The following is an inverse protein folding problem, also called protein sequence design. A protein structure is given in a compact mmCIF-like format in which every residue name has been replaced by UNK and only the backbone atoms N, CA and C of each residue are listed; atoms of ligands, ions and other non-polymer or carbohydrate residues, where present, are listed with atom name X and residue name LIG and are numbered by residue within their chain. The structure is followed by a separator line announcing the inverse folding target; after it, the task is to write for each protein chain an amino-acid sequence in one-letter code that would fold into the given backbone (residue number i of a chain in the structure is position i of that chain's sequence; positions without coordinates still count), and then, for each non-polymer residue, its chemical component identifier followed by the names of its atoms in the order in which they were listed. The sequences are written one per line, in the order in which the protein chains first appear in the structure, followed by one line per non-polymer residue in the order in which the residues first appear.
data_IF_182291087091
#
_entry.id   IF_182291087091
#
_cell.length_a   1.000
_cell.length_b   1.000
_cell.length_c   1.000
_cell.angle_alpha   90.00
_cell.angle_beta   90.00
_cell.angle_gamma   90.00
#
_symmetry.space_group_name_H-M   'P 1'
#
loop_
_entity.id
_entity.type
_entity.pdbx_description
1 polymer ?
#
# COMPACT_ATOMS: atom_id res chain seq x y z
N UNK A 1 18.66 10.00 -13.56
CA UNK A 1 18.17 9.83 -12.16
C UNK A 1 17.28 11.23 -11.74
N UNK A 2 15.87 10.67 -10.86
CA UNK A 2 14.97 12.02 -10.84
C UNK A 2 15.01 11.92 -9.41
N UNK A 3 15.09 12.77 -8.30
CA UNK A 3 14.36 12.98 -7.45
C UNK A 3 13.12 13.37 -6.93
N UNK A 4 12.41 13.66 -7.64
CA UNK A 4 11.00 13.65 -7.27
C UNK A 4 10.00 13.48 -8.68
N UNK A 5 9.02 12.99 -8.76
CA UNK A 5 7.97 12.28 -9.56
C UNK A 5 6.57 12.63 -9.09
N UNK A 6 6.30 13.34 -10.29
CA UNK A 6 4.45 13.57 -10.37
C UNK A 6 3.39 12.15 -10.12
N UNK A 7 2.89 12.39 -9.73
CA UNK A 7 1.77 11.19 -9.59
C UNK A 7 1.43 10.56 -11.16
N UNK A 8 1.35 11.39 -12.44
CA UNK A 8 1.09 11.05 -13.49
C UNK A 8 2.29 10.14 -13.99
N UNK A 9 3.67 10.75 -13.67
CA UNK A 9 4.70 9.79 -13.91
C UNK A 9 4.65 8.46 -13.45
N UNK A 10 4.18 8.68 -12.04
CA UNK A 10 4.19 6.99 -11.06
C UNK A 10 3.06 6.11 -11.92
N UNK A 11 1.95 6.88 -11.87
CA UNK A 11 1.07 6.10 -12.72
C UNK A 11 1.26 5.37 -13.97
N UNK A 12 2.24 6.19 -14.68
CA UNK A 12 2.52 5.72 -16.41
C UNK A 12 3.59 4.33 -16.42
N UNK A 13 4.31 4.58 -14.70
CA UNK A 13 5.66 3.34 -14.51
C UNK A 13 4.35 1.98 -14.09
N UNK A 14 3.28 2.39 -13.20
CA UNK A 14 2.47 0.95 -12.92
C UNK A 14 1.77 0.68 -14.45
N UNK A 15 1.36 1.84 -15.11
CA UNK A 15 1.06 0.89 -16.33
C UNK A 15 1.57 0.31 -17.38
N UNK A 16 2.87 0.50 -17.47
CA UNK A 16 4.42 0.04 -17.74
C UNK A 16 3.76 -1.28 -17.32
N UNK A 17 3.73 -1.57 -16.62
CA UNK A 17 3.81 -3.23 -15.98
C UNK A 17 2.58 -3.81 -16.37
N UNK A 18 1.61 -3.30 -16.92
CA UNK A 18 0.62 -3.92 -17.24
C UNK A 18 -0.56 -3.81 -15.93
N UNK A 19 -0.36 -3.05 -15.07
CA UNK A 19 -1.31 -2.66 -13.80
C UNK A 19 -2.46 -2.02 -14.44
N UNK A 20 -3.45 -1.69 -14.02
CA UNK A 20 -4.20 -0.53 -13.85
C UNK A 20 -3.70 0.45 -12.66
N UNK A 21 -3.92 1.67 -13.23
CA UNK A 21 -3.33 2.61 -12.00
C UNK A 21 -4.46 4.04 -12.40
N UNK A 22 -5.36 3.56 -11.49
CA UNK A 22 -6.55 5.11 -11.29
C UNK A 22 -5.73 6.06 -10.40
N UNK A 23 -5.62 7.69 -10.43
CA UNK A 23 -5.66 8.33 -10.00
C UNK A 23 -6.87 8.75 -9.24
N UNK A 24 -6.59 8.93 -7.80
CA UNK A 24 -7.55 9.81 -7.15
C UNK A 24 -7.13 10.96 -6.85
N UNK A 25 -7.95 12.06 -6.81
CA UNK A 25 -7.58 13.81 -6.71
C UNK A 25 -7.13 13.51 -4.94
N UNK A 26 -6.37 14.30 -4.87
CA UNK A 26 -6.50 15.05 -3.25
C UNK A 26 -7.70 15.40 -3.08
N UNK A 27 -8.25 14.50 -1.93
CA UNK A 27 -9.28 14.69 -1.17
C UNK A 27 -9.14 15.75 0.37
N UNK A 28 -10.31 16.72 0.80
CA UNK A 28 -9.56 17.29 1.88
C UNK A 28 -9.29 16.11 2.83
N UNK A 29 -8.16 16.58 3.38
CA UNK A 29 -7.45 15.12 4.45
C UNK A 29 -7.28 13.98 3.82
N UNK A 30 -6.82 13.78 2.28
CA UNK A 30 -6.29 12.54 1.80
C UNK A 30 -5.50 13.00 0.57
N UNK A 31 -3.92 12.77 1.09
CA UNK A 31 -2.46 12.68 -0.14
C UNK A 31 -3.43 11.83 -1.61
N UNK A 32 -2.96 13.07 -2.83
CA UNK A 32 -3.14 11.82 -3.66
C UNK A 32 -2.83 10.34 -3.90
N UNK A 33 -3.10 9.61 -4.94
CA UNK A 33 -3.17 8.42 -4.02
C UNK A 33 -3.64 7.66 -5.74
N UNK A 34 -2.95 6.52 -6.08
CA UNK A 34 -3.19 5.62 -7.37
C UNK A 34 -3.50 4.43 -6.62
N UNK A 35 -4.95 3.84 -7.34
CA UNK A 35 -5.41 3.02 -6.93
C UNK A 35 -4.94 1.94 -7.90
N UNK A 36 -4.95 0.54 -7.67
CA UNK A 36 -4.50 -0.64 -8.35
C UNK A 36 -5.38 -1.85 -7.78
N UNK A 37 -4.57 -2.84 -8.56
CA UNK A 37 -5.46 -4.58 -8.12
C UNK A 37 -4.82 -5.51 -9.23
N UNK A 38 -4.03 -6.61 -8.04
CA UNK A 38 -3.46 -7.50 -8.41
C UNK A 38 -4.62 -8.94 -7.71
N UNK A 39 -4.63 -9.76 -8.70
CA UNK A 39 -5.05 -11.22 -7.98
C UNK A 39 -6.74 -10.90 -7.82
N UNK A 40 -7.06 -9.79 -7.84
CA UNK A 40 -8.39 -9.06 -7.32
C UNK A 40 -8.38 -8.50 -5.59
N UNK A 41 -6.84 -8.03 -5.83
CA UNK A 41 -6.39 -7.34 -4.47
C UNK A 41 -6.41 -6.20 -4.52
N UNK A 42 -7.27 -5.35 -4.21
CA UNK A 42 -6.98 -3.73 -4.53
C UNK A 42 -6.06 -3.56 -2.98
N UNK A 43 -5.04 -2.41 -3.83
CA UNK A 43 -3.83 -1.69 -3.02
C UNK A 43 -4.12 -0.92 -3.64
N UNK A 44 -2.75 0.19 -3.23
CA UNK A 44 -3.01 1.48 -3.46
C UNK A 44 -1.44 2.08 -3.56
N UNK A 45 -0.52 3.06 -4.23
CA UNK A 45 0.31 3.98 -3.69
C UNK A 45 -0.56 5.19 -3.06
N UNK A 46 0.40 5.89 -2.08
CA UNK A 46 -0.02 6.85 -1.62
C UNK A 46 1.25 7.91 -1.84
N UNK A 47 1.16 9.44 -2.27
CA UNK A 47 2.43 10.25 -2.63
C UNK A 47 3.23 10.20 -1.16
N UNK A 48 4.18 10.42 -1.10
CA UNK A 48 4.76 11.04 0.08
C UNK A 48 5.56 12.55 -0.16
N UNK A 49 4.94 13.60 0.59
CA UNK A 49 5.50 14.94 0.63
C UNK A 49 4.16 15.69 -0.36
N UNK A 50 4.43 16.93 -0.51
CA UNK A 50 3.81 18.30 -0.76
C UNK A 50 3.78 17.97 -2.65
N UNK A 51 2.82 18.02 -3.14
CA UNK A 51 2.85 17.94 -5.00
C UNK A 51 3.20 19.13 -5.53
N UNK A 52 3.60 19.21 -6.51
CA UNK A 52 3.05 18.30 -7.47
C UNK A 52 4.44 17.46 -7.63
N UNK A 53 5.49 17.24 -7.03
CA UNK A 53 6.54 17.01 -7.09
C UNK A 53 6.80 15.63 -5.92
N UNK A 54 6.46 14.98 -5.59
CA UNK A 54 6.95 13.65 -4.58
C UNK A 54 8.18 13.31 -4.18
N UNK A 55 8.47 13.29 -3.30
CA UNK A 55 9.65 12.58 -2.65
C UNK A 55 10.12 11.05 -1.97
N UNK A 56 8.41 10.22 -2.53
CA UNK A 56 8.43 9.19 -2.63
C UNK A 56 7.37 8.91 -2.74
N UNK A 57 7.16 7.36 -2.89
CA UNK A 57 5.49 6.80 -2.70
C UNK A 57 5.69 5.36 -1.40
N UNK A 58 4.47 5.29 -0.99
CA UNK A 58 4.48 4.38 0.22
C UNK A 58 3.10 3.50 -0.71
N UNK A 59 3.33 2.63 -0.83
CA UNK A 59 2.63 1.53 -1.50
C UNK A 59 2.03 0.39 0.12
N UNK A 60 0.49 0.12 0.06
CA UNK A 60 -0.55 0.10 1.02
C UNK A 60 -1.46 -0.75 0.35
N UNK A 61 -1.80 -2.00 1.46
CA UNK A 61 -2.84 -3.05 1.23
C UNK A 61 -3.82 -2.81 2.64
N UNK A 62 -5.10 -2.06 2.51
CA UNK A 62 -5.73 -2.99 4.33
C UNK A 62 -6.44 -3.85 3.89
N UNK A 63 -6.31 -4.69 4.91
CA UNK A 63 -7.18 -5.66 5.15
C UNK A 63 -7.36 -6.40 6.74
N UNK A 64 -8.27 -7.02 6.75
CA UNK A 64 -8.94 -7.71 8.11
C UNK A 64 -8.58 -9.03 8.13
N UNK A 65 -8.18 -9.14 9.19
CA UNK A 65 -7.44 -10.76 9.73
C UNK A 65 -8.51 -10.90 11.31
N UNK A 66 -8.40 -12.08 10.95
CA UNK A 66 -9.15 -12.92 12.07
C UNK A 66 -8.13 -13.64 13.57
N UNK A 67 -9.13 -13.44 14.62
CA UNK A 67 -7.71 -13.20 15.88
C UNK A 67 -7.21 -11.87 16.12
N UNK A 68 -5.63 -12.38 16.91
CA UNK A 68 -4.43 -11.37 17.31
C UNK A 68 -4.11 -10.42 16.32
N UNK A 69 -4.66 -9.05 16.09
CA UNK A 69 -3.84 -8.35 14.49
C UNK A 69 -2.44 -8.45 14.64
N UNK A 70 -2.07 -8.42 16.10
CA UNK A 70 -0.41 -7.75 16.40
C UNK A 70 0.30 -9.14 16.50
N UNK A 71 0.01 -10.57 16.64
CA UNK A 71 0.36 -11.57 16.47
C UNK A 71 0.71 -11.47 15.13
N UNK A 72 -0.26 -11.77 14.21
CA UNK A 72 -0.66 -11.75 12.74
C UNK A 72 0.48 -10.79 11.86
N UNK A 73 0.72 -9.59 12.15
CA UNK A 73 1.45 -8.55 11.79
C UNK A 73 2.89 -8.78 12.21
N UNK A 74 3.06 -9.38 13.06
CA UNK A 74 4.58 -10.36 13.59
C UNK A 74 5.21 -11.28 13.19
N UNK A 75 4.29 -12.07 12.58
CA UNK A 75 4.49 -13.44 11.81
C UNK A 75 4.79 -13.05 10.34
N UNK A 76 4.10 -11.99 9.83
CA UNK A 76 4.53 -11.56 8.51
C UNK A 76 5.32 -11.19 8.57
N UNK A 77 5.79 -10.03 9.42
CA UNK A 77 7.35 -9.14 9.28
C UNK A 77 8.44 -9.85 9.72
N UNK A 78 8.31 -11.12 10.18
CA UNK A 78 9.37 -11.97 10.12
C UNK A 78 9.93 -13.07 8.60
N UNK A 79 9.36 -12.58 7.95
CA UNK A 79 9.61 -13.64 6.72
C UNK A 79 9.41 -12.72 5.57
N UNK A 80 8.77 -11.20 5.76
CA UNK A 80 8.23 -10.95 4.28
C UNK A 80 9.03 -9.50 3.97
N UNK A 81 9.56 -8.86 3.37
CA UNK A 81 9.63 -7.47 2.81
C UNK A 81 9.11 -6.31 3.02
N UNK A 82 7.73 -6.49 2.87
CA UNK A 82 6.83 -5.61 3.67
C UNK A 82 6.81 -5.62 4.99
N UNK A 83 6.15 -4.32 5.30
CA UNK A 83 5.84 -4.53 7.13
C UNK A 83 4.21 -4.69 7.17
N UNK A 84 4.10 -5.16 7.80
CA UNK A 84 2.69 -5.21 8.61
C UNK A 84 2.49 -4.63 9.76
N UNK A 85 1.26 -4.01 10.11
CA UNK A 85 0.88 -2.95 11.23
C UNK A 85 -0.63 -3.41 12.21
N UNK A 86 -0.75 -3.50 13.03
CA UNK A 86 -2.50 -3.67 13.59
C UNK A 86 -2.90 -2.20 13.86
N UNK A 87 -3.50 -1.69 12.80
CA UNK A 87 -4.56 -0.42 12.82
C UNK A 87 -5.31 -0.30 14.25
N UNK A 88 -4.67 1.08 14.67
CA UNK A 88 -5.25 1.32 16.29
C UNK A 88 -6.07 2.56 16.03
N UNK A 89 -7.84 2.78 16.65
CA UNK A 89 -8.38 3.78 16.95
C UNK A 89 -7.70 4.91 17.91
N UNK A 90 -7.61 6.08 17.31
CA UNK A 90 -6.84 7.04 18.14
C UNK A 90 -7.54 7.67 19.15
N UNK A 91 -8.74 7.46 19.20
CA UNK A 91 -9.53 7.81 20.31
C UNK A 91 -9.62 6.81 21.56
N UNK A 92 -9.76 5.59 21.35
CA UNK A 92 -9.51 4.50 22.12
C UNK A 92 -8.52 3.45 22.71
N UNK A 93 -7.80 4.05 21.58
CA UNK A 93 -6.22 3.11 21.67
C UNK A 93 -6.45 1.78 21.66
N UNK A 94 -7.36 1.33 20.56
CA UNK A 94 -7.33 -0.05 20.79
C UNK A 94 -7.34 -0.52 19.03
N UNK A 95 -6.93 -1.70 19.00
CA UNK A 95 -7.15 -1.98 17.13
C UNK A 95 -8.60 -1.48 17.04
N UNK A 96 -8.57 -1.34 15.88
CA UNK A 96 -9.78 -1.00 15.05
C UNK A 96 -10.51 -2.55 14.74
N UNK A 97 -11.79 -2.60 14.89
CA UNK A 97 -12.41 -3.82 14.73
C UNK A 97 -13.79 -3.82 14.07
N UNK A 98 -14.07 -4.51 13.29
CA UNK A 98 -15.37 -5.00 12.59
C UNK A 98 -16.31 -6.49 12.47
N UNK A 99 -16.95 -6.35 12.99
CA UNK A 99 -17.66 -7.73 13.31
C UNK A 99 -16.48 -9.00 13.48
N UNK A 100 -15.66 -9.20 14.27
CA UNK A 100 -14.95 -9.89 15.13
C UNK A 100 -13.96 -10.20 14.15
N UNK A 101 -13.21 -9.02 13.22
CA UNK A 101 -12.77 -9.06 12.56
C UNK A 101 -11.48 -7.59 12.91
N UNK A 102 -10.35 -7.93 12.84
CA UNK A 102 -9.59 -6.62 13.06
C UNK A 102 -8.52 -5.93 11.72
N UNK A 103 -8.59 -4.51 12.17
CA UNK A 103 -8.08 -3.85 10.91
C UNK A 103 -6.43 -3.81 10.87
N UNK A 104 -5.85 -4.69 9.76
CA UNK A 104 -4.42 -4.76 9.69
C UNK A 104 -3.95 -3.77 8.29
N UNK A 105 -2.91 -2.74 8.45
CA UNK A 105 -2.45 -2.63 6.83
C UNK A 105 -1.11 -3.07 6.77
N UNK A 106 -0.51 -2.93 5.80
CA UNK A 106 0.61 -3.62 4.64
C UNK A 106 1.36 -2.42 4.38
N UNK A 107 2.52 -2.41 4.18
CA UNK A 107 3.22 -0.92 3.40
C UNK A 107 4.48 -1.18 3.49
N UNK A 108 4.97 -0.47 1.96
CA UNK A 108 6.38 -0.25 2.16
C UNK A 108 6.22 0.70 1.04
N UNK A 109 7.83 1.37 1.92
CA UNK A 109 8.00 3.02 1.45
C UNK A 109 9.34 2.97 0.58
N UNK A 110 9.10 3.85 -0.72
CA UNK A 110 10.34 4.16 -1.49
C UNK A 110 10.35 5.40 -1.42
N UNK A 111 11.71 5.81 -1.26
CA UNK A 111 12.04 7.39 -0.83
C UNK A 111 12.84 7.58 -2.11
N UNK A 112 12.62 8.77 -2.77
CA UNK A 112 13.87 9.20 -4.07
C UNK A 112 15.06 8.91 -3.54
N UNK A 113 15.39 9.75 -2.56
CA UNK A 113 16.65 10.27 -2.06
C UNK A 113 17.50 11.22 -2.97
N UNK A 114 18.66 10.85 -3.43
CA UNK A 114 19.57 11.63 -3.81
C UNK A 114 19.30 11.24 -5.66
N UNK A 115 17.70 10.38 -6.23
CA UNK A 115 17.58 9.92 -7.29
C UNK A 115 17.85 8.40 -6.95
N UNK A 116 16.28 8.16 -8.05
CA UNK A 116 16.07 7.24 -8.52
C UNK A 116 15.72 6.99 -10.06
N UNK A 117 15.51 5.91 -10.85
CA UNK A 117 15.23 5.74 -12.02
C UNK A 117 13.58 5.34 -11.81
N UNK A 118 13.00 5.28 -13.21
CA UNK A 118 11.77 4.59 -13.27
C UNK A 118 11.64 3.22 -13.25
N UNK A 119 12.74 2.74 -13.82
CA UNK A 119 12.87 1.19 -13.45
C UNK A 119 12.93 0.33 -12.47
N UNK A 120 13.40 1.47 -10.96
CA UNK A 120 13.92 0.98 -10.01
C UNK A 120 12.44 1.63 -9.64
N UNK A 121 11.72 2.28 -9.54
CA UNK A 121 10.42 1.99 -9.46
C UNK A 121 9.72 0.88 -10.03
N UNK A 122 9.47 0.66 -10.84
CA UNK A 122 9.12 -1.10 -11.78
C UNK A 122 9.20 -1.63 -10.79
N UNK A 123 10.42 -1.85 -10.34
CA UNK A 123 11.11 -2.97 -9.65
C UNK A 123 10.95 -3.01 -8.49
N UNK A 124 10.46 -1.93 -7.77
CA UNK A 124 9.64 -1.68 -6.91
C UNK A 124 8.23 -2.55 -6.39
N UNK A 125 7.47 -1.95 -7.46
CA UNK A 125 6.12 -2.19 -7.95
C UNK A 125 6.22 -3.37 -7.92
N UNK A 126 6.91 -4.36 -8.40
CA UNK A 126 6.92 -5.77 -9.11
C UNK A 126 7.05 -6.51 -7.52
N UNK A 127 7.95 -6.31 -6.81
CA UNK A 127 8.28 -7.03 -5.12
C UNK A 127 7.16 -6.33 -4.67
N UNK A 128 6.03 -5.39 -4.88
CA UNK A 128 5.42 -5.19 -4.25
C UNK A 128 4.02 -5.59 -4.69
N UNK A 129 3.54 -6.11 -5.90
CA UNK A 129 2.50 -6.78 -6.33
C UNK A 129 2.80 -8.55 -6.04
N UNK A 130 4.15 -9.07 -5.69
CA UNK A 130 4.62 -10.44 -5.19
C UNK A 130 3.87 -10.34 -3.58
N UNK A 131 4.09 -9.60 -2.66
CA UNK A 131 3.79 -8.88 -1.36
C UNK A 131 2.40 -9.51 -1.39
N UNK A 132 1.51 -8.85 -2.50
CA UNK A 132 -0.19 -8.69 -2.51
C UNK A 132 -0.55 -10.35 -3.13
N UNK A 133 0.35 -10.90 -3.74
CA UNK A 133 0.02 -12.31 -3.91
C UNK A 133 -0.02 -12.81 -3.56
N UNK A 134 0.96 -13.08 -2.30
CA UNK A 134 1.32 -13.70 -1.12
C UNK A 134 0.26 -13.55 -0.35
N UNK A 135 -0.62 -12.70 0.01
CA UNK A 135 -2.01 -12.80 0.89
C UNK A 135 -3.39 -13.73 -0.01
N UNK A 136 -2.90 -14.05 -0.91
CA UNK A 136 -4.02 -14.96 -1.56
C UNK A 136 -3.78 -15.93 -0.51
N UNK A 137 -2.34 -16.41 -0.18
CA UNK A 137 -1.92 -17.60 0.51
C UNK A 137 -2.64 -18.01 1.80
N UNK A 138 -3.28 -16.58 2.91
CA UNK A 138 -3.89 -16.59 3.77
C UNK A 138 -5.91 -16.53 3.99
N UNK A 139 -5.98 -17.50 4.22
CA UNK A 139 -7.56 -17.99 3.88
C UNK A 139 -8.53 -16.95 4.95
N UNK A 140 -7.73 -16.79 6.00
CA UNK A 140 -8.21 -16.03 7.27
C UNK A 140 -8.52 -14.49 6.93
N UNK A 141 -7.91 -13.94 5.76
CA UNK A 141 -7.79 -12.85 5.87
C UNK A 141 -8.87 -11.97 4.54
N UNK A 142 -9.53 -11.03 5.33
CA UNK A 142 -10.84 -10.21 4.54
C UNK A 142 -10.52 -8.89 3.50
N UNK A 143 -10.22 -8.87 2.53
CA UNK A 143 -10.04 -7.98 2.16
C UNK A 143 -10.76 -6.77 1.44
N UNK A 144 -10.94 -5.60 1.37
CA UNK A 144 -11.86 -4.53 0.55
C UNK A 144 -11.84 -4.84 -0.87
N UNK A 145 -13.37 -4.94 -1.13
CA UNK A 145 -13.89 -5.02 -2.37
C UNK A 145 -12.94 -3.75 -3.21
N UNK A 146 -13.60 -2.41 -2.52
CA UNK A 146 -12.76 -1.37 -3.17
C UNK A 146 -12.06 -0.38 -1.74
N UNK A 147 -11.21 -0.02 -1.94
CA UNK A 147 -10.68 0.55 -0.99
C UNK A 147 -11.40 1.90 -0.64
N UNK A 148 -10.91 1.95 0.96
CA UNK A 148 -12.04 2.85 1.47
C UNK A 148 -11.01 4.22 0.88
N UNK A 149 -12.05 5.24 0.62
CA UNK A 149 -11.45 6.76 -0.13
C UNK A 149 -11.31 7.94 1.64
#
# INVERSE_FOLDING_TARGET
MKNLYTVDEIAAVIRELGLDAEILPDEPDCDTRINSRTYGIAWQIAMTGDGPFHLGIRARVPLWVRGDPLRWANDWNRTRWSQAFAAIDPDTNRPVTSERTYMVGIESTLIFGTGVTPEYIAGFIDWWTEEVNALSEFPEVTFYAELPQ
#
